data_IF_031481867576
#
_entry.id   IF_031481867576
#
_cell.length_a   1.000
_cell.length_b   1.000
_cell.length_c   1.000
_cell.angle_alpha   90.00
_cell.angle_beta   90.00
_cell.angle_gamma   90.00
#
_symmetry.space_group_name_H-M   'P 1'
#
loop_
_entity.id
_entity.type
_entity.pdbx_description
1 polymer ?
#
# COMPACT_ATOMS: atom_id res chain seq x y z
N UNK A 1 36.91 -36.51 -11.80
CA UNK A 1 35.63 -36.12 -10.68
C UNK A 1 34.67 -34.92 -10.86
N UNK A 2 34.79 -34.09 -11.65
CA UNK A 2 33.95 -32.66 -11.67
C UNK A 2 32.61 -33.47 -12.90
N UNK A 3 33.23 -34.64 -14.13
CA UNK A 3 31.91 -34.81 -14.87
C UNK A 3 31.24 -35.54 -14.04
N UNK A 4 31.46 -36.54 -13.22
CA UNK A 4 30.33 -37.28 -12.34
C UNK A 4 29.43 -36.38 -11.67
N UNK A 5 29.80 -35.33 -11.01
CA UNK A 5 29.44 -34.45 -10.18
C UNK A 5 28.26 -33.74 -10.60
N UNK A 6 28.91 -32.97 -12.03
CA UNK A 6 27.78 -32.06 -12.77
C UNK A 6 26.57 -33.33 -13.16
N UNK A 7 26.84 -34.54 -13.52
CA UNK A 7 25.51 -35.56 -14.09
C UNK A 7 24.77 -36.03 -12.49
N UNK A 8 25.50 -36.29 -11.77
CA UNK A 8 24.33 -36.52 -10.49
C UNK A 8 23.82 -35.26 -10.17
N UNK A 9 24.15 -34.33 -10.10
CA UNK A 9 23.62 -33.06 -10.34
C UNK A 9 22.52 -32.49 -11.09
N UNK A 10 23.06 -33.08 -12.27
CA UNK A 10 21.75 -32.69 -13.93
C UNK A 10 20.77 -33.87 -13.33
N UNK A 11 20.97 -34.93 -12.65
CA UNK A 11 19.67 -36.23 -12.21
C UNK A 11 19.62 -35.72 -11.12
N UNK A 12 19.57 -35.32 -10.48
CA UNK A 12 19.07 -34.43 -9.12
C UNK A 12 18.28 -33.53 -9.61
N UNK A 13 18.63 -32.48 -10.30
CA UNK A 13 17.93 -31.70 -11.03
C UNK A 13 15.96 -32.17 -11.86
N UNK A 14 16.76 -33.09 -12.25
CA UNK A 14 15.77 -33.54 -13.64
C UNK A 14 14.82 -34.43 -12.70
N UNK A 15 15.39 -34.80 -11.82
CA UNK A 15 14.28 -36.04 -10.54
C UNK A 15 13.54 -35.41 -9.55
N UNK A 16 14.23 -34.17 -9.57
CA UNK A 16 13.25 -33.19 -8.25
C UNK A 16 11.33 -33.20 -9.19
N UNK A 17 11.09 -34.13 -8.34
CA UNK A 17 9.51 -33.89 -8.78
C UNK A 17 8.75 -32.64 -8.73
N UNK A 18 8.04 -31.89 -10.00
CA UNK A 18 7.57 -30.87 -10.04
C UNK A 18 7.14 -30.46 -8.48
N UNK A 19 7.45 -29.18 -8.35
CA UNK A 19 6.92 -28.84 -6.70
C UNK A 19 5.70 -28.59 -7.01
N UNK A 20 4.79 -29.20 -6.12
CA UNK A 20 2.74 -29.32 -5.80
C UNK A 20 2.75 -27.98 -5.54
N UNK A 21 2.86 -27.01 -6.53
CA UNK A 21 2.90 -25.76 -6.50
C UNK A 21 1.47 -25.33 -7.41
N UNK A 22 0.47 -26.31 -7.56
CA UNK A 22 -0.71 -25.64 -8.24
C UNK A 22 -1.62 -26.17 -8.25
N UNK A 23 -1.76 -27.37 -7.09
CA UNK A 23 -3.18 -28.10 -7.02
C UNK A 23 -3.61 -27.53 -5.99
N UNK A 24 -4.73 -26.99 -5.64
CA UNK A 24 -5.60 -26.09 -4.77
C UNK A 24 -6.48 -28.03 -4.18
N UNK A 25 -5.82 -28.51 -3.24
CA UNK A 25 -6.05 -29.90 -3.32
C UNK A 25 -6.10 -29.79 -1.86
N UNK A 26 -5.53 -29.24 -0.85
CA UNK A 26 -5.56 -29.10 0.57
C UNK A 26 -6.51 -28.49 1.05
N UNK A 27 -7.81 -28.93 1.62
CA UNK A 27 -9.05 -28.63 2.06
C UNK A 27 -8.73 -28.17 4.28
N UNK A 28 -8.54 -26.77 4.09
CA UNK A 28 -8.97 -26.23 5.52
C UNK A 28 -10.21 -26.35 6.23
N UNK A 29 -10.11 -27.11 7.67
CA UNK A 29 -11.45 -27.11 8.51
C UNK A 29 -11.39 -26.45 9.65
N UNK A 30 -12.22 -25.19 10.30
CA UNK A 30 -11.94 -25.34 11.70
C UNK A 30 -13.47 -25.17 12.21
N UNK A 31 -13.11 -25.01 13.78
CA UNK A 31 -14.27 -24.80 14.86
C UNK A 31 -14.52 -23.05 14.43
N UNK A 32 -15.61 -22.51 14.64
CA UNK A 32 -16.16 -21.24 14.69
C UNK A 32 -17.42 -20.67 15.25
N UNK A 33 -17.57 -20.10 15.82
CA UNK A 33 -19.15 -19.75 16.24
C UNK A 33 -19.57 -19.64 15.08
N UNK A 34 -21.55 -19.92 15.31
CA UNK A 34 -21.57 -20.02 14.29
C UNK A 34 -22.82 -18.54 14.21
N UNK A 35 -22.44 -17.37 14.73
CA UNK A 35 -22.58 -16.15 14.95
C UNK A 35 -21.60 -15.32 14.00
N UNK A 36 -20.19 -15.57 14.38
CA UNK A 36 -19.05 -14.87 13.43
C UNK A 36 -18.86 -15.66 12.30
N UNK A 37 -19.28 -17.31 12.10
CA UNK A 37 -19.47 -17.18 10.54
C UNK A 37 -20.19 -16.92 10.02
N UNK A 38 -21.82 -16.56 10.42
CA UNK A 38 -22.46 -15.94 9.57
C UNK A 38 -22.54 -14.53 9.36
N UNK A 39 -21.92 -13.68 10.16
CA UNK A 39 -21.20 -12.30 9.76
C UNK A 39 -20.26 -12.43 8.88
N UNK A 40 -19.32 -12.87 9.15
CA UNK A 40 -18.47 -13.03 8.23
C UNK A 40 -18.56 -13.55 6.69
N UNK A 41 -19.07 -14.13 6.71
CA UNK A 41 -19.99 -14.72 5.36
C UNK A 41 -21.02 -13.13 4.79
N UNK A 42 -21.46 -12.63 5.47
CA UNK A 42 -22.26 -11.53 4.84
C UNK A 42 -21.17 -10.36 4.48
N UNK A 43 -20.33 -10.06 5.44
CA UNK A 43 -19.86 -9.08 4.86
C UNK A 43 -18.54 -9.80 3.75
N UNK A 44 -18.16 -11.04 3.50
CA UNK A 44 -17.66 -11.45 2.31
C UNK A 44 -18.31 -10.89 1.25
N UNK A 45 -19.62 -11.49 0.94
CA UNK A 45 -20.08 -10.83 -0.03
C UNK A 45 -20.25 -9.78 -0.75
N UNK A 46 -20.63 -8.95 0.23
CA UNK A 46 -20.42 -7.48 -0.07
C UNK A 46 -19.07 -7.29 -0.84
N UNK A 47 -18.18 -7.77 -0.35
CA UNK A 47 -17.09 -7.26 -0.63
C UNK A 47 -16.54 -8.04 -1.99
N UNK A 48 -17.53 -9.22 -2.54
CA UNK A 48 -17.15 -9.94 -4.01
C UNK A 48 -16.25 -11.02 -3.69
N UNK A 49 -15.57 -11.35 -2.01
CA UNK A 49 -14.98 -12.05 -1.68
C UNK A 49 -15.41 -13.82 -1.14
N UNK A 50 -14.84 -14.78 -1.31
CA UNK A 50 -14.93 -16.14 -0.87
C UNK A 50 -14.00 -16.12 0.72
N UNK A 51 -14.85 -17.21 1.57
CA UNK A 51 -14.16 -17.63 2.41
C UNK A 51 -12.84 -18.69 1.63
N UNK A 52 -12.53 -19.12 0.81
CA UNK A 52 -11.26 -19.54 0.81
C UNK A 52 -10.55 -18.43 0.24
N UNK A 53 -10.89 -17.58 -0.61
CA UNK A 53 -9.73 -16.24 -0.73
C UNK A 53 -9.57 -15.78 0.62
N UNK A 54 -10.03 -15.60 1.54
CA UNK A 54 -9.63 -14.99 2.61
C UNK A 54 -8.80 -16.04 3.46
N UNK A 55 -9.16 -17.13 3.68
CA UNK A 55 -7.58 -18.07 4.26
C UNK A 55 -6.61 -17.91 3.38
N UNK A 56 -6.58 -18.18 1.92
CA UNK A 56 -5.71 -18.31 0.92
C UNK A 56 -4.92 -16.62 1.60
N UNK A 57 -5.47 -15.35 1.88
CA UNK A 57 -4.89 -14.43 1.87
C UNK A 57 -4.32 -14.53 3.55
N UNK A 58 -5.27 -15.28 4.12
CA UNK A 58 -4.46 -15.31 5.51
C UNK A 58 -3.02 -16.29 6.10
N UNK A 59 -3.23 -16.99 4.66
CA UNK A 59 -2.27 -17.67 5.07
C UNK A 59 -0.81 -17.61 4.19
N UNK A 60 -0.93 -16.49 3.19
CA UNK A 60 -0.15 -15.55 2.01
C UNK A 60 0.47 -14.53 2.87
N UNK A 61 -0.58 -13.97 4.01
CA UNK A 61 0.24 -12.87 4.79
C UNK A 61 1.28 -13.55 5.90
N UNK A 62 0.99 -14.62 6.52
CA UNK A 62 1.41 -15.27 7.77
C UNK A 62 3.02 -15.51 6.92
N UNK A 63 3.14 -15.62 5.92
CA UNK A 63 4.09 -16.33 4.87
C UNK A 63 4.79 -15.50 5.07
N UNK A 64 4.58 -14.33 4.86
CA UNK A 64 5.34 -12.87 4.07
C UNK A 64 6.02 -12.24 5.41
N UNK A 65 5.15 -11.69 6.53
CA UNK A 65 5.23 -11.23 7.53
C UNK A 65 5.82 -12.21 8.47
N UNK A 66 5.72 -13.61 8.67
CA UNK A 66 6.05 -14.39 9.86
C UNK A 66 5.60 -14.01 11.67
N UNK A 67 4.07 -13.80 11.25
CA UNK A 67 3.21 -12.93 12.05
C UNK A 67 1.75 -12.90 11.78
N UNK A 68 0.74 -13.33 13.26
CA UNK A 68 -0.62 -13.69 12.61
C UNK A 68 -1.09 -12.08 12.49
N UNK A 69 -2.31 -11.79 11.62
CA UNK A 69 -2.90 -10.48 11.22
C UNK A 69 -3.60 -10.39 12.88
N UNK A 70 -2.89 -9.36 13.78
CA UNK A 70 -3.76 -8.52 14.47
C UNK A 70 -4.79 -7.97 14.48
N UNK A 71 -6.06 -7.82 15.09
CA UNK A 71 -7.11 -7.21 15.07
C UNK A 71 -6.46 -5.64 15.56
N UNK A 72 -6.78 -4.52 14.61
CA UNK A 72 -6.15 -3.34 14.84
C UNK A 72 -6.90 -2.66 16.19
N UNK A 73 -5.89 -3.27 17.07
CA UNK A 73 -5.65 -2.30 18.44
C UNK A 73 -5.12 -1.67 18.56
N UNK A 74 -4.35 -0.94 17.43
CA UNK A 74 -3.14 -0.34 16.92
C UNK A 74 -2.74 0.96 16.64
N UNK A 75 -4.08 1.39 16.00
CA UNK A 75 -4.31 2.43 14.86
C UNK A 75 -4.57 3.18 16.26
N UNK A 76 -5.44 3.02 17.33
CA UNK A 76 -5.34 3.98 18.09
C UNK A 76 -4.26 4.33 18.78
N UNK A 77 -3.60 3.72 19.01
CA UNK A 77 -2.02 4.05 19.61
C UNK A 77 -1.07 4.70 18.82
N UNK A 78 -1.39 4.33 17.26
CA UNK A 78 -0.63 5.26 16.06
C UNK A 78 -1.47 6.72 16.01
N UNK A 79 -2.89 6.95 16.26
CA UNK A 79 -3.38 8.18 15.53
C UNK A 79 -2.94 9.14 17.00
N UNK A 80 -2.40 9.17 17.72
CA UNK A 80 -1.35 10.10 18.69
C UNK A 80 0.19 10.00 18.36
N UNK A 81 0.79 9.59 17.35
CA UNK A 81 2.32 9.04 17.10
C UNK A 81 1.86 9.31 15.98
N UNK A 82 1.76 11.05 15.69
CA UNK A 82 2.01 11.73 14.17
C UNK A 82 3.78 11.52 14.18
N UNK A 83 4.82 10.83 13.04
CA UNK A 83 5.64 10.59 12.94
C UNK A 83 6.93 12.26 12.86
N UNK A 84 7.27 12.00 13.75
CA UNK A 84 7.91 13.60 13.32
C UNK A 84 8.84 13.44 12.71
N UNK A 85 8.93 14.19 11.85
CA UNK A 85 9.81 14.39 10.40
C UNK A 85 11.36 14.81 11.27
N UNK A 86 12.44 14.50 10.86
CA UNK A 86 13.80 14.56 11.17
C UNK A 86 13.92 15.99 10.98
N UNK A 87 14.89 16.89 10.84
CA UNK A 87 15.19 18.21 10.46
C UNK A 87 15.59 17.79 8.69
N UNK A 88 16.62 16.54 8.57
CA UNK A 88 16.92 16.49 7.52
C UNK A 88 15.48 15.89 6.44
N UNK A 89 14.20 15.52 7.00
CA UNK A 89 13.73 14.92 6.36
C UNK A 89 12.44 16.07 5.94
N UNK A 90 12.27 17.21 6.68
CA UNK A 90 11.57 18.47 6.84
C UNK A 90 12.01 19.38 5.72
N UNK A 91 13.52 19.37 5.73
CA UNK A 91 14.28 20.37 4.52
C UNK A 91 14.35 19.53 3.40
N UNK A 92 14.01 18.06 3.14
CA UNK A 92 13.89 17.28 1.97
C UNK A 92 12.45 17.78 1.64
N UNK A 93 11.63 17.65 2.39
CA UNK A 93 10.23 18.19 2.01
C UNK A 93 10.12 19.17 1.61
N UNK A 94 10.40 20.14 2.46
CA UNK A 94 10.23 21.75 2.10
C UNK A 94 11.00 21.85 0.45
N UNK A 95 12.19 21.56 0.56
CA UNK A 95 12.59 21.85 -0.69
C UNK A 95 11.86 21.12 -2.16
N UNK A 96 11.39 19.93 -2.35
CA UNK A 96 10.36 18.85 -3.09
C UNK A 96 9.44 20.14 -3.15
N UNK A 97 8.53 20.64 -2.41
CA UNK A 97 7.16 21.17 -1.94
C UNK A 97 8.03 22.94 -2.82
N UNK A 98 8.86 23.30 -2.35
CA UNK A 98 9.21 24.74 -2.97
C UNK A 98 9.53 24.68 -4.80
N UNK A 99 10.41 23.28 -5.10
CA UNK A 99 10.40 22.90 -6.84
C UNK A 99 8.78 22.54 -7.33
N UNK A 100 8.47 22.20 -6.76
CA UNK A 100 6.76 21.76 -7.12
C UNK A 100 5.56 23.02 -7.23
N UNK A 101 6.05 24.18 -6.52
CA UNK A 101 5.16 25.35 -5.92
C UNK A 101 5.35 26.08 -7.79
N UNK A 102 4.41 26.11 -8.53
CA UNK A 102 4.84 27.20 -9.93
C UNK A 102 4.03 28.68 -8.97
N UNK A 103 4.76 28.85 -8.37
CA UNK A 103 4.33 30.41 -7.90
C UNK A 103 5.61 31.60 -7.84
N UNK A 104 5.62 32.91 -8.31
CA UNK A 104 6.50 33.73 -7.77
C UNK A 104 6.79 33.74 -6.04
N UNK A 105 6.87 32.73 -5.41
CA UNK A 105 7.73 33.06 -4.15
C UNK A 105 8.63 34.02 -3.87
N UNK A 106 9.07 34.93 -4.70
CA UNK A 106 9.88 35.94 -3.94
C UNK A 106 9.33 36.77 -2.98
N UNK A 107 9.49 36.84 -1.70
CA UNK A 107 9.14 37.45 -0.77
C UNK A 107 9.43 38.90 -0.72
N UNK A 108 9.17 39.15 -2.16
CA UNK A 108 8.83 41.10 -2.20
C UNK A 108 7.75 42.09 -1.55
N UNK A 109 8.15 42.32 -0.61
CA UNK A 109 7.28 42.58 0.65
C UNK A 109 6.28 43.49 0.14
N UNK A 110 5.87 43.52 -1.13
CA UNK A 110 5.27 44.84 -1.97
C UNK A 110 4.06 44.23 -3.07
N UNK A 111 4.27 42.61 -3.35
CA UNK A 111 3.62 42.02 -4.31
C UNK A 111 2.31 42.04 -3.84
N UNK A 112 1.06 41.75 -4.88
CA UNK A 112 -0.31 41.47 -4.42
C UNK A 112 -0.32 39.97 -4.15
N UNK A 113 -1.01 39.66 -3.33
CA UNK A 113 -1.11 38.03 -3.25
C UNK A 113 -1.86 37.75 -4.35
N UNK A 114 -1.57 36.41 -5.00
CA UNK A 114 -2.24 35.30 -6.04
C UNK A 114 -3.53 35.86 -5.80
N UNK A 115 -4.59 35.45 -4.87
CA UNK A 115 -5.56 35.95 -5.23
C UNK A 115 -6.36 37.21 -5.84
N UNK A 116 -5.49 38.45 -5.70
CA UNK A 116 -5.77 39.75 -5.91
C UNK A 116 -5.21 39.42 -7.41
N UNK A 117 -3.76 39.45 -8.01
CA UNK A 117 -3.50 38.81 -9.10
C UNK A 117 -4.61 37.92 -9.94
N UNK A 118 -5.05 36.83 -10.06
CA UNK A 118 -5.82 36.31 -10.03
C UNK A 118 -7.39 37.13 -10.46
N UNK A 119 -7.90 38.31 -9.75
CA UNK A 119 -8.90 38.88 -9.72
C UNK A 119 -8.95 39.91 -11.15
N UNK A 120 -7.54 40.31 -10.60
CA UNK A 120 -6.95 41.27 -11.66
C UNK A 120 -7.02 40.89 -13.03
N UNK A 121 -6.58 39.68 -13.49
CA UNK A 121 -5.88 38.93 -14.43
C UNK A 121 -7.63 38.76 -15.33
N UNK A 122 -8.51 38.61 -14.13
CA UNK A 122 -9.80 38.00 -14.95
C UNK A 122 -10.47 39.32 -15.07
N UNK A 123 -10.47 40.29 -14.24
CA UNK A 123 -11.13 41.61 -14.66
C UNK A 123 -10.64 42.29 -15.81
N UNK A 124 -9.39 41.97 -16.50
CA UNK A 124 -8.62 42.61 -17.41
C UNK A 124 -9.18 42.01 -18.71
N UNK A 125 -9.16 40.62 -18.48
CA UNK A 125 -9.94 39.41 -19.56
C UNK A 125 -11.81 39.56 -19.90
N UNK A 126 -12.41 40.26 -18.80
CA UNK A 126 -13.64 40.74 -19.14
C UNK A 126 -13.51 42.41 -19.44
N UNK A 127 -13.02 42.93 -18.88
CA UNK A 127 -12.87 44.59 -19.58
C UNK A 127 -13.14 44.69 -20.95
N UNK A 128 -12.34 43.46 -21.89
CA UNK A 128 -12.69 43.67 -23.40
C UNK A 128 -14.46 43.29 -23.88
N UNK A 129 -14.97 43.22 -22.87
CA UNK A 129 -16.51 42.42 -22.66
C UNK A 129 -17.65 43.55 -22.73
N UNK A 130 -17.21 44.48 -21.97
CA UNK A 130 -17.89 45.90 -21.38
C UNK A 130 -17.92 46.83 -22.41
#
# INVERSE_FOLDING_TARGET
MRLIVLIVAQYYIMMKPPRKEAIMDATVSARVPVAVKAEGNALLSELGATPSQLINAAYRYVLAERRLPEPRGTLERQQGQHRQLSAGQQARIARSLRAMYVGDSSPAAEAPSFKQQLNQARDDRYARFA
#
